data_IF_428802217134
#
_entry.id   IF_428802217134
#
_cell.length_a   1.000
_cell.length_b   1.000
_cell.length_c   1.000
_cell.angle_alpha   90.00
_cell.angle_beta   90.00
_cell.angle_gamma   90.00
#
_symmetry.space_group_name_H-M   'P 1'
#
loop_
_entity.id
_entity.type
_entity.pdbx_description
1 polymer ?
#
# COMPACT_ATOMS: atom_id res chain seq x y z
N UNK A 1 9.07 23.01 0.18
CA UNK A 1 9.85 21.61 -0.60
C UNK A 1 10.10 20.88 0.15
N UNK A 2 9.34 19.42 0.80
CA UNK A 2 9.27 18.75 1.60
C UNK A 2 10.98 18.64 2.26
N UNK A 3 11.19 18.70 3.13
CA UNK A 3 12.61 18.75 3.92
C UNK A 3 12.33 17.36 4.98
N UNK A 4 13.27 16.53 4.54
CA UNK A 4 12.77 15.14 5.74
C UNK A 4 12.96 13.71 4.59
N UNK A 5 11.49 13.65 4.54
CA UNK A 5 11.01 12.28 4.20
C UNK A 5 10.36 12.36 2.93
N UNK A 6 10.20 11.46 2.15
CA UNK A 6 9.35 11.23 0.92
C UNK A 6 8.10 11.30 1.10
N UNK A 7 6.98 11.91 0.48
CA UNK A 7 5.50 11.86 0.90
C UNK A 7 5.07 10.77 0.64
N UNK A 8 5.49 9.32 -0.04
CA UNK A 8 4.85 8.21 -0.37
C UNK A 8 5.36 7.64 1.09
N UNK A 9 6.52 7.77 1.90
CA UNK A 9 6.76 7.64 3.44
C UNK A 9 5.75 8.16 4.73
N UNK A 10 5.55 9.31 4.27
CA UNK A 10 4.55 10.08 5.23
C UNK A 10 3.14 9.62 4.91
N UNK A 11 2.96 9.53 3.50
CA UNK A 11 1.36 8.48 3.82
C UNK A 11 1.29 7.00 4.07
N UNK A 12 2.21 6.71 3.84
CA UNK A 12 2.30 4.70 4.39
C UNK A 12 2.56 4.58 5.77
N UNK A 13 2.98 5.78 6.16
CA UNK A 13 3.07 5.83 7.89
C UNK A 13 2.05 6.33 8.83
N UNK A 14 0.49 6.78 7.55
CA UNK A 14 -0.65 6.63 8.34
C UNK A 14 -1.25 4.93 8.38
N UNK A 15 -0.76 4.32 7.37
CA UNK A 15 -1.42 2.98 7.50
C UNK A 15 -1.08 1.96 8.66
N UNK A 16 -2.14 1.58 9.34
CA UNK A 16 -1.95 1.05 10.48
C UNK A 16 -1.21 -0.77 10.30
N UNK A 17 -0.10 -0.32 10.26
CA UNK A 17 1.08 -1.40 10.26
C UNK A 17 0.47 -2.64 10.83
N UNK A 18 0.48 -2.42 12.15
CA UNK A 18 0.24 -3.50 13.41
C UNK A 18 -1.01 -4.87 13.21
N UNK A 19 -2.04 -3.81 12.50
CA UNK A 19 -3.32 -4.21 12.42
C UNK A 19 -2.98 -5.30 10.98
N UNK A 20 -2.15 -4.54 9.74
CA UNK A 20 -1.56 -5.78 8.26
C UNK A 20 -1.27 -6.81 9.19
N UNK A 21 0.10 -6.78 10.32
CA UNK A 21 0.90 -7.71 10.26
C UNK A 21 0.07 -9.07 11.29
N UNK A 22 -1.40 -8.51 11.36
CA UNK A 22 -2.11 -10.00 12.11
C UNK A 22 -2.65 -10.23 11.26
N UNK A 23 -3.81 -9.80 10.06
CA UNK A 23 -3.61 -10.09 8.52
C UNK A 23 -2.67 -11.24 7.93
N UNK A 24 -1.83 -10.58 7.63
CA UNK A 24 -0.50 -11.64 7.22
C UNK A 24 -0.57 -12.64 8.29
N UNK A 25 -0.56 -12.26 9.93
CA UNK A 25 -0.16 -14.07 10.46
C UNK A 25 -1.28 -14.87 10.12
N UNK A 26 -2.54 -14.29 10.35
CA UNK A 26 -4.03 -15.05 10.17
C UNK A 26 -3.58 -16.09 8.93
N UNK A 27 -3.49 -15.25 7.77
CA UNK A 27 -3.07 -15.90 6.41
C UNK A 27 -1.95 -16.78 6.27
N UNK A 28 -0.94 -16.54 7.23
CA UNK A 28 0.28 -17.11 6.75
C UNK A 28 1.46 -16.46 5.85
N UNK A 29 1.21 -15.36 5.75
CA UNK A 29 1.44 -14.63 4.30
C UNK A 29 2.91 -14.70 4.40
N UNK A 30 3.74 -14.71 5.32
CA UNK A 30 5.30 -14.31 5.31
C UNK A 30 5.50 -16.04 5.26
N UNK A 31 5.11 -16.97 5.15
CA UNK A 31 6.04 -18.22 5.61
C UNK A 31 7.37 -18.21 4.74
N UNK A 32 8.50 -18.63 5.20
CA UNK A 32 9.56 -18.82 4.26
C UNK A 32 10.36 -17.21 4.09
N UNK A 33 9.31 -16.53 3.91
CA UNK A 33 9.58 -14.68 3.65
C UNK A 33 10.99 -14.28 4.01
N UNK A 34 12.26 -14.17 3.86
CA UNK A 34 13.74 -13.40 4.17
C UNK A 34 13.22 -12.01 3.89
N UNK A 35 13.42 -11.51 3.23
CA UNK A 35 13.35 -10.08 2.43
C UNK A 35 12.25 -9.00 2.35
N UNK A 36 11.40 -9.87 1.35
CA UNK A 36 10.89 -9.20 0.51
C UNK A 36 8.87 -9.67 1.35
N UNK A 37 8.66 -8.74 2.35
CA UNK A 37 7.70 -9.27 3.14
C UNK A 37 6.37 -8.78 2.59
N UNK A 38 4.96 -9.25 3.14
CA UNK A 38 3.79 -9.06 2.27
C UNK A 38 3.26 -6.90 3.24
N UNK A 39 4.27 -6.45 3.75
CA UNK A 39 4.00 -5.25 3.75
C UNK A 39 5.32 -4.53 2.50
N UNK A 40 6.07 -4.90 2.03
CA UNK A 40 6.73 -4.59 1.10
C UNK A 40 5.85 -4.80 -0.42
N UNK A 41 5.27 -5.94 -0.64
CA UNK A 41 4.12 -5.90 -1.48
C UNK A 41 3.60 -5.07 -1.45
N UNK A 42 2.55 -4.67 -0.05
CA UNK A 42 1.66 -3.90 0.04
C UNK A 42 2.19 -2.13 -0.83
N UNK A 43 3.45 -2.36 -0.23
CA UNK A 43 3.66 -0.54 -0.64
C UNK A 43 4.26 -0.94 -2.05
N UNK A 44 4.67 -1.54 -2.43
CA UNK A 44 4.91 -1.65 -4.20
C UNK A 44 3.29 -2.05 -4.81
N UNK A 45 2.38 -2.11 -4.26
CA UNK A 45 1.14 -2.04 -5.22
C UNK A 45 0.21 -0.58 -5.08
N UNK A 46 0.93 -0.03 -3.78
CA UNK A 46 0.20 1.24 -3.29
C UNK A 46 1.13 2.21 -4.59
N UNK A 47 2.01 1.93 -4.23
CA UNK A 47 3.09 2.85 -5.29
C UNK A 47 2.26 2.95 -6.68
N UNK A 48 2.27 1.95 -7.21
CA UNK A 48 2.54 1.77 -8.65
C UNK A 48 0.10 2.58 -8.89
N UNK A 49 0.02 2.43 -7.61
CA UNK A 49 -1.95 3.09 -7.96
C UNK A 49 -1.62 4.57 -8.36
N UNK A 50 -0.65 5.08 -7.33
CA UNK A 50 -0.93 6.28 -6.87
C UNK A 50 0.01 6.82 -7.68
N UNK A 51 1.17 6.28 -8.92
CA UNK A 51 1.98 6.79 -9.73
C UNK A 51 1.55 6.45 -11.15
N UNK A 52 -0.17 5.72 -11.07
CA UNK A 52 -0.45 5.41 -12.24
C UNK A 52 0.15 4.02 -13.45
N UNK A 53 0.70 3.39 -12.75
CA UNK A 53 1.58 1.95 -13.36
C UNK A 53 0.83 1.07 -13.50
N UNK A 54 0.94 1.14 -14.83
CA UNK A 54 -0.47 0.09 -15.62
C UNK A 54 0.26 -1.06 -15.82
N UNK A 55 1.40 -1.34 -15.61
CA UNK A 55 2.62 -3.01 -16.01
C UNK A 55 3.86 -2.90 -14.70
N UNK A 56 3.29 -4.50 -14.52
CA UNK A 56 4.76 -4.35 -13.32
C UNK A 56 6.21 -4.16 -13.67
N UNK A 57 6.41 -4.44 -15.18
CA UNK A 57 7.75 -3.57 -15.85
C UNK A 57 7.71 -2.20 -15.33
N UNK A 58 6.70 -1.77 -15.68
CA UNK A 58 7.01 0.21 -15.64
C UNK A 58 6.53 0.38 -13.96
N UNK A 59 6.48 -0.56 -13.12
CA UNK A 59 6.67 0.02 -11.83
C UNK A 59 7.62 -0.64 -11.25
N UNK A 60 8.41 -1.63 -11.58
CA UNK A 60 10.09 -1.84 -11.40
C UNK A 60 10.66 -0.65 -11.40
N UNK A 61 10.72 -0.36 -13.07
CA UNK A 61 11.38 1.01 -13.27
C UNK A 61 11.71 2.10 -12.87
N UNK A 62 10.25 2.33 -12.78
CA UNK A 62 10.05 3.94 -11.60
C UNK A 62 10.33 3.18 -10.33
N UNK A 63 10.51 2.15 -9.94
CA UNK A 63 11.05 1.84 -8.17
C UNK A 63 12.42 1.64 -8.20
N UNK A 64 13.20 1.28 -9.44
CA UNK A 64 14.43 1.30 -9.32
C UNK A 64 14.91 2.42 -9.77
N UNK A 65 14.51 3.60 -10.68
CA UNK A 65 15.01 5.28 -10.44
C UNK A 65 15.22 5.75 -9.00
N UNK A 66 14.35 4.97 -8.29
CA UNK A 66 14.39 5.45 -6.55
C UNK A 66 14.84 4.65 -5.90
N UNK A 67 15.89 3.47 -6.52
CA UNK A 67 16.31 2.83 -5.51
C UNK A 67 17.72 3.36 -4.45
N UNK A 68 18.36 3.83 -4.81
CA UNK A 68 19.04 4.71 -4.46
C UNK A 68 18.72 5.31 -2.88
N UNK A 69 16.84 5.24 -3.00
CA UNK A 69 16.57 6.33 -1.86
C UNK A 69 15.01 5.43 -1.42
N UNK A 70 15.32 4.14 -1.48
CA UNK A 70 14.29 3.14 -1.87
C UNK A 70 14.07 2.89 0.03
N UNK A 71 15.04 2.57 0.70
CA UNK A 71 15.14 2.90 2.00
C UNK A 71 14.60 3.40 2.85
N UNK A 72 14.57 5.01 2.54
CA UNK A 72 13.96 5.85 2.72
C UNK A 72 12.44 5.39 2.26
N UNK A 73 12.05 5.31 1.09
CA UNK A 73 10.61 5.26 1.05
C UNK A 73 9.92 3.66 1.37
N UNK A 74 10.93 3.22 2.79
CA UNK A 74 9.95 2.21 3.61
C UNK A 74 9.75 1.18 2.50
N UNK A 75 10.19 0.42 1.23
CA UNK A 75 10.22 -0.50 0.70
C UNK A 75 11.22 -1.46 0.91
N UNK A 76 12.44 -1.27 1.67
CA UNK A 76 13.83 -2.65 1.90
C UNK A 76 14.61 -2.62 1.33
N UNK A 77 15.04 -3.30 0.84
CA UNK A 77 16.09 -3.94 0.17
C UNK A 77 15.80 -4.84 -1.06
N UNK A 78 15.96 -3.63 -2.08
CA UNK A 78 15.93 -4.24 -3.44
C UNK A 78 14.27 -5.02 -4.35
N UNK A 79 13.46 -4.46 -4.41
CA UNK A 79 12.33 -4.90 -4.90
C UNK A 79 12.57 -5.31 -6.25
N UNK A 80 13.17 -6.20 -6.59
CA UNK A 80 13.38 -7.24 -7.97
C UNK A 80 11.61 -7.55 -8.61
N UNK A 81 11.77 -7.83 -10.11
CA UNK A 81 10.20 -8.23 -10.79
C UNK A 81 10.07 -9.54 -10.69
N UNK A 82 11.55 -10.13 -10.16
CA UNK A 82 11.00 -11.52 -10.48
C UNK A 82 10.76 -11.91 -8.76
N UNK A 83 11.03 -11.78 -8.21
CA UNK A 83 10.30 -11.45 -6.51
C UNK A 83 9.27 -11.12 -6.18
N UNK A 84 8.34 -9.82 -7.05
CA UNK A 84 7.43 -9.22 -6.97
C UNK A 84 6.47 -10.25 -7.59
N UNK A 85 6.84 -10.40 -9.25
CA UNK A 85 5.80 -11.29 -9.46
C UNK A 85 5.25 -12.77 -9.27
N UNK A 86 6.52 -13.50 -8.07
CA UNK A 86 6.28 -14.65 -7.36
C UNK A 86 5.26 -14.05 -6.49
N UNK A 87 5.22 -13.32 -5.94
CA UNK A 87 4.73 -12.89 -4.28
C UNK A 87 3.19 -12.49 -4.67
N UNK A 88 2.97 -11.75 -6.11
CA UNK A 88 2.02 -12.03 -6.68
C UNK A 88 1.02 -13.41 -6.77
N UNK A 89 1.72 -13.96 -7.36
CA UNK A 89 1.28 -15.68 -7.75
C UNK A 89 1.37 -16.15 -6.40
N UNK A 90 1.69 -16.45 -5.61
CA UNK A 90 1.83 -17.35 -4.60
C UNK A 90 1.25 -16.91 -3.23
N UNK A 91 1.34 -15.48 -2.98
CA UNK A 91 0.54 -15.27 -1.10
C UNK A 91 -1.08 -15.00 -1.60
N UNK A 92 -1.20 -15.22 -0.54
CA UNK A 92 -3.28 -14.70 -0.30
C UNK A 92 -3.45 -13.76 -0.45
N UNK A 93 -4.42 -13.29 -1.56
CA UNK A 93 -4.72 -12.00 -1.78
C UNK A 93 -5.37 -11.67 -0.45
N UNK A 94 -5.96 -12.34 0.33
CA UNK A 94 -7.21 -12.59 1.19
C UNK A 94 -6.19 -11.37 2.53
N UNK A 95 -5.00 -11.32 2.29
CA UNK A 95 -4.50 -10.69 3.31
C UNK A 95 -4.95 -9.09 3.31
N UNK A 96 -4.77 -8.51 1.86
CA UNK A 96 -4.89 -6.88 1.78
C UNK A 96 -6.42 -7.02 1.10
N UNK A 97 -7.63 -7.26 1.22
CA UNK A 97 -8.88 -7.55 0.97
C UNK A 97 -9.18 -7.53 2.44
N UNK A 98 -8.83 -8.40 3.49
CA UNK A 98 -9.04 -8.01 4.43
C UNK A 98 -8.33 -6.64 5.69
N UNK A 99 -7.46 -5.83 4.55
CA UNK A 99 -6.96 -4.70 5.28
C UNK A 99 -7.61 -3.86 4.52
N UNK A 100 -7.95 -4.03 3.30
CA UNK A 100 -8.50 -3.14 2.57
C UNK A 100 -10.12 -2.86 3.46
N UNK A 101 -10.53 -3.80 3.62
CA UNK A 101 -11.74 -3.75 4.04
C UNK A 101 -11.71 -3.14 5.71
N UNK A 102 -10.71 -3.09 6.31
CA UNK A 102 -10.66 -2.76 7.44
C UNK A 102 -10.32 -0.81 7.55
N UNK A 103 -9.81 -0.89 6.41
CA UNK A 103 -9.26 0.56 6.35
C UNK A 103 -10.85 1.55 5.69
N UNK A 104 -11.47 0.60 5.32
CA UNK A 104 -12.98 1.53 4.39
C UNK A 104 -14.14 1.55 5.83
N UNK A 105 -13.92 0.73 6.99
CA UNK A 105 -14.40 0.44 8.06
C UNK A 105 -14.20 1.94 8.91
N UNK A 106 -12.53 2.11 9.03
CA UNK A 106 -12.11 3.22 9.42
C UNK A 106 -12.68 4.67 8.83
N UNK A 107 -12.53 4.48 7.61
CA UNK A 107 -13.29 6.00 6.66
C UNK A 107 -14.45 5.95 7.00
N UNK A 108 -15.15 5.24 6.75
CA UNK A 108 -16.67 5.17 7.40
C UNK A 108 -17.00 5.64 8.31
N UNK A 109 -16.04 5.21 9.77
CA UNK A 109 -16.70 5.78 10.65
C UNK A 109 -15.73 7.22 10.95
N UNK A 110 -14.60 7.49 10.41
CA UNK A 110 -14.50 8.98 10.50
C UNK A 110 -15.67 9.81 9.73
N UNK A 111 -15.94 9.56 8.45
CA UNK A 111 -17.46 9.99 7.82
C UNK A 111 -18.63 10.29 8.22
N UNK A 112 -18.67 9.33 9.40
CA UNK A 112 -20.05 9.36 9.76
C UNK A 112 -20.26 10.31 10.91
N UNK A 113 -19.64 10.85 11.40
CA UNK A 113 -19.11 12.14 12.51
C UNK A 113 -19.39 13.66 11.29
N UNK A 114 -18.54 13.40 10.08
CA UNK A 114 -18.69 14.85 9.24
C UNK A 114 -19.61 14.43 8.24
N UNK A 115 -20.92 14.45 8.68
CA UNK A 115 -22.15 15.06 7.83
C UNK A 115 -21.72 16.08 7.09
N UNK A 116 -21.23 15.60 5.78
CA UNK A 116 -20.86 16.06 4.90
C UNK A 116 -22.00 17.39 4.23
N UNK A 117 -22.61 18.55 4.95
CA UNK A 117 -23.32 19.38 4.88
C UNK A 117 -23.01 20.46 3.75
N UNK A 118 -23.26 19.82 2.61
CA UNK A 118 -22.96 20.38 1.27
C UNK A 118 -24.36 21.29 0.97
N UNK A 119 -24.39 22.46 1.91
CA UNK A 119 -25.71 23.29 1.55
C UNK A 119 -25.42 23.62 -0.13
N UNK A 120 -25.93 23.00 -0.98
CA UNK A 120 -26.14 22.77 -2.29
C UNK A 120 -27.44 22.49 -3.13
N UNK A 121 -28.21 23.41 -3.19
CA UNK A 121 -29.38 23.30 -3.79
C UNK A 121 -29.13 22.45 -5.24
N UNK A 122 -30.08 21.55 -5.42
CA UNK A 122 -30.78 21.24 -6.26
C UNK A 122 -29.81 20.81 -7.70
N UNK A 123 -29.72 19.71 -8.00
CA UNK A 123 -29.59 19.32 -9.24
C UNK A 123 -30.19 17.55 -9.70
N UNK A 124 -31.79 17.89 -10.16
CA UNK A 124 -32.23 16.56 -10.55
C UNK A 124 -31.18 16.45 -11.59
N UNK A 125 -31.69 15.06 -12.18
CA UNK A 125 -31.95 13.93 -13.35
C UNK A 125 -33.12 13.73 -13.73
#
# INVERSE_FOLDING_TARGET
MNQGKYVFSQLTGYLPQRVFDRFVKKHDGNRYVKHFTCWNQLLCMLFGQLTNRESLRDLIVALDAHSGKSYHLGLGKSVTRSNFAKANEVRNSKIFEDFAYHLIAIARELHSSDDFKIKGKHLCL
#
